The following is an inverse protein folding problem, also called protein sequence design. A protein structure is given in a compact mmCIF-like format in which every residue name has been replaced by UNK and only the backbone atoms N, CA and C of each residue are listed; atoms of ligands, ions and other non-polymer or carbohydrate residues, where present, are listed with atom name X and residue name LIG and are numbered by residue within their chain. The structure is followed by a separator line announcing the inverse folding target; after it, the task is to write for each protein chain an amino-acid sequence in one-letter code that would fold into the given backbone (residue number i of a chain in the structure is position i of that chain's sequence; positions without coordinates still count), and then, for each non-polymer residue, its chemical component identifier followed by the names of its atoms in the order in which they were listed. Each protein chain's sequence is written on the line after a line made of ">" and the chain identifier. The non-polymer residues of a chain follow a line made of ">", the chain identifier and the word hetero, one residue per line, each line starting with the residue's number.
data_IF_515087200838
#
_entry.id   IF_515087200838
#
_cell.length_a   1.000
_cell.length_b   1.000
_cell.length_c   1.000
_cell.angle_alpha   90.00
_cell.angle_beta   90.00
_cell.angle_gamma   90.00
#
_symmetry.space_group_name_H-M   'P 1'
#
loop_
_entity.id
_entity.type
_entity.pdbx_description
1 polymer ?
#
# COMPACT_ATOMS: atom_id res chain seq x y z
N UNK A 1 7.86 2.90 -0.08
CA UNK A 1 6.42 2.46 0.22
C UNK A 1 5.50 3.87 0.47
N UNK A 2 4.30 3.66 0.13
CA UNK A 2 3.50 4.32 0.51
C UNK A 2 2.62 3.68 1.67
N UNK A 3 2.70 3.30 2.75
CA UNK A 3 1.75 3.83 4.14
C UNK A 3 0.59 4.69 4.53
N UNK A 4 -0.49 3.96 4.33
CA UNK A 4 -1.79 4.42 4.36
C UNK A 4 -2.61 4.08 5.66
N UNK A 5 -2.92 5.55 6.46
CA UNK A 5 -3.54 5.51 7.95
C UNK A 5 -4.94 5.76 7.48
N UNK A 6 -5.13 6.42 6.29
CA UNK A 6 -6.53 7.19 5.89
C UNK A 6 -8.02 6.04 5.92
N UNK A 7 -8.67 6.11 5.74
CA UNK A 7 -9.97 4.97 5.85
C UNK A 7 -10.57 4.63 4.16
N UNK A 8 -11.00 3.54 4.56
CA UNK A 8 -10.55 2.76 3.34
C UNK A 8 -11.63 3.34 2.10
N UNK A 9 -12.46 4.89 2.32
CA UNK A 9 -13.00 5.90 1.50
C UNK A 9 -12.22 6.43 0.95
N UNK A 10 -11.18 6.87 1.27
CA UNK A 10 -10.04 8.00 0.89
C UNK A 10 -8.58 6.91 0.20
N UNK A 11 -8.90 6.13 0.34
CA UNK A 11 -7.76 5.04 -0.27
C UNK A 11 -7.29 4.94 -1.87
N UNK A 12 -8.75 5.44 -2.58
CA UNK A 12 -8.51 5.45 -3.85
C UNK A 12 -8.14 6.42 -4.47
N UNK A 13 -8.36 7.58 -4.13
CA UNK A 13 -7.13 8.90 -4.76
C UNK A 13 -6.22 8.72 -4.36
N UNK A 14 -5.65 8.39 -2.64
CA UNK A 14 -3.96 8.15 -2.85
C UNK A 14 -3.29 6.92 -3.85
N UNK A 15 -3.86 6.29 -3.78
CA UNK A 15 -3.24 5.19 -5.14
C UNK A 15 -3.32 6.07 -6.12
N UNK A 16 -4.24 6.25 -6.85
CA UNK A 16 -3.93 7.37 -7.66
C UNK A 16 -3.13 8.62 -8.29
N UNK A 17 -2.56 8.84 -7.01
CA UNK A 17 -1.31 9.81 -6.81
C UNK A 17 -0.36 9.13 -6.83
N UNK A 18 -0.04 7.55 -5.71
CA UNK A 18 1.00 6.91 -6.02
C UNK A 18 1.30 6.28 -6.93
N UNK A 19 0.45 6.26 -8.11
CA UNK A 19 0.50 5.85 -9.58
C UNK A 19 1.31 6.53 -10.46
N UNK A 20 0.85 7.78 -10.38
CA UNK A 20 1.36 8.98 -10.83
C UNK A 20 2.95 9.13 -10.84
N UNK A 21 3.22 9.23 -9.05
CA UNK A 21 4.53 9.43 -8.19
C UNK A 21 5.41 7.88 -8.77
N UNK A 22 4.98 6.96 -9.29
CA UNK A 22 5.46 5.70 -9.65
C UNK A 22 6.18 5.95 -11.47
N UNK A 23 4.82 6.55 -11.90
CA UNK A 23 5.34 6.66 -13.48
C UNK A 23 5.93 8.04 -13.72
N UNK A 24 6.39 8.85 -12.41
CA UNK A 24 7.43 10.01 -12.49
C UNK A 24 8.74 9.60 -12.49
N UNK A 25 8.51 9.13 -11.08
CA UNK A 25 10.02 8.47 -10.49
C UNK A 25 10.43 7.19 -10.71
N UNK A 26 9.82 6.22 -11.09
CA UNK A 26 10.17 5.03 -11.10
C UNK A 26 10.46 4.14 -9.60
N UNK A 27 10.24 4.61 -8.54
CA UNK A 27 10.75 4.09 -7.37
C UNK A 27 9.64 3.51 -6.53
N UNK A 28 8.53 3.85 -6.67
CA UNK A 28 7.18 2.88 -5.70
C UNK A 28 7.20 1.43 -6.55
N UNK A 29 7.52 0.87 -5.37
CA UNK A 29 7.14 -0.60 -5.06
C UNK A 29 6.19 -1.24 -4.56
N UNK A 30 5.44 -0.69 -3.49
CA UNK A 30 4.33 -1.05 -2.99
C UNK A 30 3.77 -0.18 -2.46
N UNK A 31 2.36 -0.21 -2.33
CA UNK A 31 1.20 0.71 -0.95
C UNK A 31 0.90 -0.54 0.24
N UNK A 32 0.76 -0.21 0.99
CA UNK A 32 0.64 -0.72 2.50
C UNK A 32 -0.82 0.09 3.19
N UNK A 33 -1.98 -0.93 3.38
CA UNK A 33 -2.94 -0.21 4.08
C UNK A 33 -2.85 -0.61 5.30
N UNK A 34 -2.68 -0.21 6.43
CA UNK A 34 -2.81 -0.29 7.88
C UNK A 34 -4.42 -1.20 8.21
N UNK A 35 -3.96 -2.18 9.77
CA UNK A 35 -5.19 -2.28 10.66
C UNK A 35 -6.49 -2.15 10.31
N UNK A 36 -7.30 -2.52 9.52
CA UNK A 36 -8.55 -1.90 9.51
C UNK A 36 -9.08 -1.14 8.25
N UNK A 37 -8.07 -1.07 7.19
CA UNK A 37 -7.99 -0.37 5.89
C UNK A 37 -7.74 -1.70 4.53
N UNK A 38 -8.70 -1.31 3.85
CA UNK A 38 -8.81 -2.26 3.07
C UNK A 38 -10.11 -1.67 1.83
N UNK A 39 -9.11 -1.97 0.58
CA UNK A 39 -9.74 -1.29 -0.48
C UNK A 39 -9.52 -2.39 -2.17
N UNK A 40 -10.13 -3.07 -2.10
CA UNK A 40 -9.79 -3.88 -3.45
C UNK A 40 -9.97 -3.26 -4.82
N UNK A 41 -10.76 -1.83 -5.05
CA UNK A 41 -10.79 -1.27 -6.28
C UNK A 41 -9.44 -0.36 -6.32
N UNK A 42 -8.80 0.23 -5.39
CA UNK A 42 -7.52 0.64 -5.04
C UNK A 42 -6.68 -0.19 -5.36
N UNK A 43 -6.78 -1.65 -4.81
CA UNK A 43 -5.55 -2.27 -4.83
C UNK A 43 -5.61 -3.23 -6.54
N UNK A 44 -6.66 -3.23 -6.69
CA UNK A 44 -6.04 -3.76 -8.78
C UNK A 44 -5.77 -2.57 -9.21
N UNK A 45 -6.25 -1.27 -9.21
CA UNK A 45 -5.55 -0.14 -10.13
C UNK A 45 -4.07 -0.14 -9.20
N UNK A 46 -3.40 -0.08 -8.19
CA UNK A 46 -2.25 -0.42 -8.12
C UNK A 46 -1.43 -1.63 -8.83
N UNK A 47 -2.31 -2.58 -8.79
CA UNK A 47 -1.73 -4.06 -9.21
C UNK A 47 -1.33 -3.71 -10.95
N UNK A 48 -2.87 -3.29 -11.46
CA UNK A 48 -2.03 -3.18 -12.95
C UNK A 48 -0.92 -2.26 -13.45
N UNK A 49 -1.00 -1.15 -12.23
CA UNK A 49 0.70 -0.26 -12.54
C UNK A 49 2.15 -1.00 -12.01
N UNK A 50 1.96 -2.38 -11.73
CA UNK A 50 3.15 -2.76 -10.98
C UNK A 50 3.51 -2.35 -9.58
N UNK A 51 2.73 -1.86 -9.03
CA UNK A 51 2.58 -1.96 -7.26
C UNK A 51 2.28 -2.69 -6.43
N UNK A 52 2.99 -3.48 -5.85
CA UNK A 52 2.61 -4.31 -4.68
C UNK A 52 1.99 -3.56 -3.60
N UNK A 53 0.16 -4.68 -3.48
CA UNK A 53 -0.25 -4.19 -2.26
C UNK A 53 -0.62 -5.32 -1.43
N UNK A 54 -0.25 -4.16 0.20
CA UNK A 54 -0.82 -5.34 1.60
C UNK A 54 -1.44 -4.56 2.07
N UNK A 55 -2.58 -4.77 2.42
CA UNK A 55 -4.16 -4.52 2.99
C UNK A 55 -4.33 -5.21 4.08
N UNK A 56 -4.82 -4.68 5.20
CA UNK A 56 -5.10 -4.96 6.48
C UNK A 56 -4.30 -5.80 7.30
N UNK A 57 -3.32 -5.15 7.52
CA UNK A 57 -1.45 -5.68 8.41
C UNK A 57 -1.24 -4.48 8.70
N UNK A 58 -0.85 -4.17 10.39
CA UNK A 58 0.32 -3.16 10.80
C UNK A 58 1.70 -3.64 10.08
N UNK A 59 2.48 -2.58 9.40
CA UNK A 59 4.03 -2.47 9.83
C UNK A 59 4.25 -2.88 10.68
N UNK A 60 4.27 -2.89 11.64
CA UNK A 60 4.79 -2.91 12.80
C UNK A 60 5.25 -3.95 13.13
N UNK A 61 3.87 -4.52 13.28
CA UNK A 61 4.10 -6.35 13.34
C UNK A 61 4.06 -7.19 12.50
N UNK A 62 4.38 -6.63 11.38
CA UNK A 62 4.77 -7.37 10.23
C UNK A 62 6.39 -7.19 10.29
N UNK A 63 6.79 -6.00 10.39
CA UNK A 63 8.20 -6.13 10.74
C UNK A 63 8.86 -6.48 11.67
N UNK A 64 8.29 -6.48 12.77
CA UNK A 64 8.70 -7.46 14.06
C UNK A 64 8.69 -8.90 13.95
N UNK A 65 7.73 -9.47 13.47
CA UNK A 65 7.12 -10.76 12.80
C UNK A 65 8.48 -11.72 12.02
N UNK A 66 8.78 -10.49 10.99
CA UNK A 66 9.63 -11.56 10.24
C UNK A 66 11.07 -11.39 10.91
N UNK A 67 11.63 -9.84 11.66
CA UNK A 67 12.86 -10.19 12.05
C UNK A 67 12.69 -10.55 13.05
N UNK A 68 12.05 -11.17 14.14
CA UNK A 68 12.06 -12.21 15.26
C UNK A 68 12.42 -13.29 14.33
N UNK A 69 11.86 -14.03 13.26
CA UNK A 69 12.27 -15.28 12.98
C UNK A 69 13.78 -15.33 12.27
N UNK A 70 14.68 -14.71 11.96
CA UNK A 70 15.54 -14.49 11.90
C UNK A 70 17.00 -14.86 13.04
#
# INVERSE_FOLDING_TARGET
>A
VVEIFRPPSEVHPIVREAVRLKEQFGRLLAIWMQLGISNEEAAREARKNGIQVVMDRCMMIEHQRLLKGR
#
